data_IF_145972652228
#
_entry.id   IF_145972652228
#
_cell.length_a   1.000
_cell.length_b   1.000
_cell.length_c   1.000
_cell.angle_alpha   90.00
_cell.angle_beta   90.00
_cell.angle_gamma   90.00
#
_symmetry.space_group_name_H-M   'P 1'
#
loop_
_entity.id
_entity.type
_entity.pdbx_description
1 polymer ?
#
# COMPACT_ATOMS: atom_id res chain seq x y z
N UNK A 1 13.12 -1.22 -12.49
CA UNK A 1 12.74 -2.40 -12.66
C UNK A 1 11.24 -2.85 -13.08
N UNK A 2 10.21 -2.21 -12.65
CA UNK A 2 9.19 -1.84 -13.39
C UNK A 2 8.47 -0.31 -13.89
N UNK A 3 8.39 -0.77 -15.02
CA UNK A 3 7.76 1.02 -15.34
C UNK A 3 6.86 0.77 -16.43
N UNK A 4 6.06 1.78 -16.03
CA UNK A 4 4.76 2.31 -17.20
C UNK A 4 4.79 3.68 -17.46
N UNK A 5 4.53 3.61 -18.87
CA UNK A 5 4.15 4.85 -19.41
C UNK A 5 3.56 4.76 -20.20
N UNK A 6 2.50 6.03 -19.80
CA UNK A 6 1.43 6.69 -20.54
C UNK A 6 -0.10 5.32 -20.49
N UNK A 7 0.30 4.40 -19.53
CA UNK A 7 -0.77 3.22 -19.10
C UNK A 7 -1.62 3.67 -19.37
N UNK A 8 -2.30 2.95 -20.62
CA UNK A 8 -4.24 3.20 -20.38
C UNK A 8 -4.78 1.68 -21.02
N UNK A 9 -6.25 1.46 -19.71
CA UNK A 9 -7.13 0.54 -20.20
C UNK A 9 -8.66 0.84 -19.91
N UNK A 10 -8.84 0.46 -21.25
CA UNK A 10 -10.81 0.52 -21.67
C UNK A 10 -11.20 -0.72 -21.17
N UNK A 11 -12.16 -0.87 -20.80
CA UNK A 11 -13.30 -2.10 -21.62
C UNK A 11 -14.72 -1.32 -22.01
N UNK A 12 -14.70 -1.72 -22.63
CA UNK A 12 -16.05 -0.85 -23.46
C UNK A 12 -15.91 1.08 -23.01
N UNK A 13 -16.63 1.48 -22.79
CA UNK A 13 -16.64 2.48 -21.95
C UNK A 13 -16.24 3.08 -20.80
N UNK A 14 -16.29 2.02 -19.89
CA UNK A 14 -15.18 2.37 -18.79
C UNK A 14 -13.93 2.40 -18.80
N UNK A 15 -12.82 2.98 -18.75
CA UNK A 15 -11.33 3.73 -18.35
C UNK A 15 -11.24 3.14 -16.94
N UNK A 16 -10.57 2.12 -16.67
CA UNK A 16 -9.98 1.52 -15.64
C UNK A 16 -8.87 1.96 -15.17
N UNK A 17 -7.74 2.60 -16.48
CA UNK A 17 -6.82 2.82 -15.85
C UNK A 17 -6.29 3.94 -16.77
N UNK A 18 -5.77 5.81 -17.07
CA UNK A 18 -5.95 6.73 -17.46
C UNK A 18 -4.31 7.07 -17.47
N UNK A 19 -3.34 6.84 -18.61
CA UNK A 19 -2.27 7.71 -18.48
C UNK A 19 -1.36 7.74 -17.10
N UNK A 20 -1.40 6.57 -17.20
CA UNK A 20 0.19 5.95 -15.81
C UNK A 20 0.91 5.87 -15.93
N UNK A 21 1.98 6.36 -15.36
CA UNK A 21 3.30 6.91 -15.84
C UNK A 21 3.88 6.34 -14.38
N UNK A 22 4.67 5.41 -13.62
CA UNK A 22 5.11 4.70 -12.70
C UNK A 22 6.50 4.05 -13.06
N UNK A 23 7.44 4.48 -11.85
CA UNK A 23 9.01 4.06 -12.31
C UNK A 23 8.64 3.23 -10.69
N UNK A 24 9.35 1.86 -10.87
CA UNK A 24 9.93 1.08 -9.23
C UNK A 24 11.64 0.64 -9.37
N UNK A 25 12.17 1.42 -8.76
CA UNK A 25 13.61 0.78 -9.15
C UNK A 25 13.81 -0.69 -8.22
N UNK A 26 15.35 -1.13 -7.91
CA UNK A 26 16.12 -2.04 -7.48
C UNK A 26 16.26 -1.81 -5.83
N UNK A 27 15.35 -2.81 -5.22
CA UNK A 27 15.56 -2.39 -3.73
C UNK A 27 14.54 -1.36 -3.11
N UNK A 28 13.72 -0.53 -4.24
CA UNK A 28 12.29 0.04 -3.59
C UNK A 28 10.99 -0.32 -3.46
N UNK A 29 10.49 0.18 -2.43
CA UNK A 29 9.31 -0.31 -1.88
C UNK A 29 8.36 0.54 -2.39
N UNK A 30 7.34 0.45 -3.28
CA UNK A 30 6.45 1.57 -4.07
C UNK A 30 5.05 0.92 -3.13
N UNK A 31 4.08 1.47 -2.31
CA UNK A 31 2.82 1.18 -2.19
C UNK A 31 1.60 2.11 -2.88
N UNK A 32 0.84 1.41 -3.69
CA UNK A 32 0.13 1.68 -4.22
C UNK A 32 -1.28 1.98 -4.10
N UNK A 33 -1.66 3.27 -3.35
CA UNK A 33 -2.70 3.40 -2.23
C UNK A 33 -4.07 3.54 -3.80
N UNK A 34 -5.07 3.35 -3.19
CA UNK A 34 -6.44 3.98 -3.42
C UNK A 34 -7.68 3.29 -3.29
N UNK A 35 -8.68 3.83 -3.45
CA UNK A 35 -9.71 3.06 -2.98
C UNK A 35 -10.39 1.62 -3.61
N UNK A 36 -11.32 1.08 -3.75
CA UNK A 36 -11.80 0.44 -4.20
C UNK A 36 -12.37 0.51 -5.68
N UNK A 37 -11.99 -0.10 -6.75
CA UNK A 37 -12.14 0.15 -8.38
C UNK A 37 -11.62 1.80 -8.38
N UNK A 38 -10.23 2.18 -8.32
CA UNK A 38 -9.61 2.99 -8.65
C UNK A 38 -8.54 2.70 -9.62
N UNK A 39 -8.39 1.25 -10.14
CA UNK A 39 -7.34 0.55 -11.17
C UNK A 39 -6.52 -0.06 -11.04
N UNK A 40 -5.69 -0.39 -9.05
CA UNK A 40 -4.75 -1.09 -8.58
C UNK A 40 -4.63 -2.28 -9.07
N UNK A 41 -5.66 -3.11 -9.07
CA UNK A 41 -5.79 -4.56 -9.47
C UNK A 41 -5.52 -4.66 -11.08
N UNK A 42 -6.19 -3.73 -11.98
CA UNK A 42 -6.01 -3.66 -13.13
C UNK A 42 -4.86 -3.51 -13.76
N UNK A 43 -4.10 -2.30 -13.40
CA UNK A 43 -2.51 -1.98 -13.59
C UNK A 43 -1.51 -3.32 -12.87
N UNK A 44 -1.65 -4.01 -11.92
CA UNK A 44 -0.76 -5.01 -11.12
C UNK A 44 -1.04 -6.23 -12.52
N UNK A 45 -2.33 -6.66 -12.97
CA UNK A 45 -2.66 -7.48 -14.17
C UNK A 45 -1.98 -6.83 -15.74
N UNK A 46 -2.18 -5.89 -15.84
CA UNK A 46 -1.31 -5.17 -16.92
C UNK A 46 -0.19 -5.77 -17.12
N UNK A 47 1.14 -5.10 -15.78
CA UNK A 47 1.78 -5.63 -15.26
C UNK A 47 2.34 -7.02 -15.61
N UNK A 48 1.62 -7.54 -15.35
CA UNK A 48 1.83 -9.33 -15.28
C UNK A 48 1.49 -9.64 -16.44
N UNK A 49 1.12 -8.91 -17.15
CA UNK A 49 0.89 -9.34 -18.47
C UNK A 49 -0.45 -10.65 -18.38
N UNK A 50 -1.41 -10.14 -17.98
CA UNK A 50 -2.70 -10.69 -17.74
C UNK A 50 -3.36 -10.31 -18.88
N UNK A 51 -3.17 -8.79 -19.09
CA UNK A 51 -4.72 -7.97 -19.83
C UNK A 51 -3.60 -7.16 -20.65
N UNK A 52 -3.81 -6.46 -21.76
CA UNK A 52 -3.60 -5.96 -23.36
C UNK A 52 -3.83 -4.88 -22.87
N UNK A 53 -2.76 -3.68 -22.35
CA UNK A 53 -2.87 -2.52 -22.64
C UNK A 53 -3.94 -1.88 -23.73
N UNK A 54 -4.29 -0.55 -23.39
CA UNK A 54 -5.05 -0.38 -24.72
C UNK A 54 -4.88 0.73 -25.52
N UNK A 55 -3.42 1.51 -24.31
CA UNK A 55 -2.47 2.38 -24.92
C UNK A 55 -0.91 2.31 -23.92
N UNK A 56 -0.24 3.12 -24.49
CA UNK A 56 1.08 3.01 -23.45
C UNK A 56 1.60 1.86 -23.48
N UNK A 57 2.42 1.32 -22.70
CA UNK A 57 3.32 0.63 -22.27
C UNK A 57 3.88 0.22 -20.94
N UNK A 58 4.11 -0.94 -20.75
CA UNK A 58 4.63 -1.49 -19.52
C UNK A 58 5.45 -2.63 -19.60
N UNK A 59 6.80 -2.43 -18.91
CA UNK A 59 7.91 -3.55 -18.45
C UNK A 59 8.45 -3.96 -17.11
N UNK A 60 8.68 -5.27 -17.15
CA UNK A 60 8.59 -5.89 -15.75
C UNK A 60 10.88 -6.36 -16.29
N UNK A 61 11.19 -6.30 -15.36
CA UNK A 61 12.39 -6.36 -15.47
C UNK A 61 13.48 -6.18 -16.78
N UNK A 62 12.76 -4.95 -17.76
CA UNK A 62 13.22 -4.29 -18.71
C UNK A 62 12.42 -5.11 -20.07
N UNK A 63 11.20 -6.03 -20.07
CA UNK A 63 10.67 -6.48 -20.88
C UNK A 63 9.19 -6.38 -20.51
N UNK A 64 8.52 -6.61 -21.62
CA UNK A 64 7.13 -7.01 -21.41
C UNK A 64 6.95 -8.33 -20.70
N UNK A 65 5.78 -8.72 -19.79
CA UNK A 65 5.55 -9.93 -19.42
C UNK A 65 4.12 -10.43 -20.52
N UNK A 66 3.45 -10.00 -21.51
CA UNK A 66 2.74 -10.17 -22.35
C UNK A 66 3.54 -10.84 -23.45
N UNK A 67 4.30 -10.40 -23.70
CA UNK A 67 5.77 -10.56 -25.03
C UNK A 67 6.67 -11.65 -24.54
N UNK A 68 7.14 -11.62 -23.41
CA UNK A 68 8.00 -12.41 -22.64
C UNK A 68 7.96 -13.05 -21.53
N UNK A 69 7.02 -13.88 -22.02
CA UNK A 69 6.06 -14.77 -20.47
C UNK A 69 7.50 -15.33 -19.85
N UNK A 70 8.25 -15.65 -20.34
CA UNK A 70 9.72 -16.50 -19.19
C UNK A 70 10.18 -15.86 -17.82
N UNK A 71 9.77 -14.55 -18.38
CA UNK A 71 10.46 -13.71 -17.02
C UNK A 71 9.60 -13.35 -15.97
N UNK A 72 8.41 -14.10 -15.99
CA UNK A 72 7.52 -14.49 -14.83
C UNK A 72 7.87 -15.26 -13.70
N UNK A 73 9.32 -15.88 -14.45
CA UNK A 73 9.89 -17.05 -13.21
C UNK A 73 10.92 -16.07 -12.33
N UNK A 74 11.26 -15.11 -12.66
CA UNK A 74 11.80 -13.66 -11.80
C UNK A 74 10.64 -12.99 -11.20
N UNK A 75 9.74 -12.96 -11.10
CA UNK A 75 8.49 -12.37 -10.70
C UNK A 75 7.50 -13.06 -9.62
N UNK A 76 7.69 -12.75 -8.43
CA UNK A 76 6.60 -12.61 -7.37
C UNK A 76 5.89 -12.04 -7.60
N UNK A 77 4.39 -13.12 -8.10
CA UNK A 77 2.78 -12.16 -7.82
C UNK A 77 1.68 -12.79 -6.71
N UNK A 78 1.31 -12.11 -6.44
CA UNK A 78 0.62 -12.36 -5.23
C UNK A 78 -1.21 -11.31 -6.07
N UNK A 79 -2.13 -12.47 -6.16
CA UNK A 79 -3.57 -11.59 -6.60
C UNK A 79 -4.05 -11.42 -5.25
N UNK A 80 -5.00 -10.28 -5.61
CA UNK A 80 -5.76 -10.34 -4.59
C UNK A 80 -6.82 -10.82 -3.65
N UNK A 81 -7.53 -12.12 -4.57
CA UNK A 81 -8.34 -12.90 -4.65
C UNK A 81 -7.42 -14.19 -5.40
N UNK A 82 -6.83 -14.83 -3.94
CA UNK A 82 -5.77 -16.32 -4.06
C UNK A 82 -6.96 -17.19 -4.09
N UNK A 83 -6.94 -17.67 -5.49
CA UNK A 83 -8.14 -19.00 -5.22
C UNK A 83 -7.05 -20.00 -6.08
N UNK A 84 -7.27 -21.40 -5.50
CA UNK A 84 -6.35 -22.91 -5.92
C UNK A 84 -7.51 -23.83 -5.89
N UNK A 85 -7.09 -25.13 -6.06
CA UNK A 85 -7.66 -26.22 -6.03
C UNK A 85 -7.90 -26.66 -4.69
N UNK A 86 -9.63 -26.79 -4.13
CA UNK A 86 -9.81 -26.90 -2.73
C UNK A 86 -9.69 -27.98 -2.09
N UNK A 87 -8.89 -29.14 -3.08
CA UNK A 87 -8.48 -30.62 -2.88
C UNK A 87 -6.92 -30.56 -2.47
N UNK A 88 -6.14 -29.68 -3.09
CA UNK A 88 -4.57 -29.56 -3.05
C UNK A 88 -4.57 -28.91 -1.77
N UNK A 89 -3.20 -29.55 -1.08
CA UNK A 89 -2.75 -28.95 -0.14
C UNK A 89 -1.83 -27.92 -0.04
N UNK A 90 -1.47 -27.30 1.06
CA UNK A 90 -0.20 -26.83 1.09
C UNK A 90 0.85 -26.91 0.16
N UNK A 91 1.50 -28.35 0.44
CA UNK A 91 2.62 -28.65 0.09
C UNK A 91 2.48 -29.03 -1.12
N UNK A 92 1.30 -29.70 -1.83
CA UNK A 92 1.35 -29.48 -2.86
C UNK A 92 0.95 -28.83 -3.84
N UNK A 93 0.52 -27.55 -3.41
CA UNK A 93 0.44 -26.13 -4.02
C UNK A 93 2.30 -25.80 -4.29
N UNK A 94 2.79 -25.93 -3.37
CA UNK A 94 4.07 -25.30 -3.38
C UNK A 94 4.68 -26.44 -3.92
N UNK A 95 4.86 -27.55 -3.96
CA UNK A 95 5.48 -28.43 -5.13
C UNK A 95 5.15 -28.38 -6.68
N UNK A 96 3.92 -28.16 -6.68
CA UNK A 96 3.39 -27.60 -7.81
C UNK A 96 4.14 -26.42 -8.88
N UNK A 97 4.28 -25.19 -7.61
CA UNK A 97 4.88 -23.74 -8.15
C UNK A 97 6.25 -24.01 -8.27
N UNK A 98 6.82 -24.73 -7.47
CA UNK A 98 8.15 -25.07 -7.42
C UNK A 98 8.58 -25.68 -8.90
N UNK A 99 8.17 -26.91 -9.52
CA UNK A 99 7.90 -27.53 -10.94
C UNK A 99 7.80 -25.96 -12.04
N UNK A 100 6.76 -25.30 -11.91
CA UNK A 100 6.55 -24.08 -12.96
C UNK A 100 8.02 -23.51 -13.13
N UNK A 101 8.63 -23.26 -11.64
CA UNK A 101 9.61 -21.98 -11.63
C UNK A 101 10.88 -22.83 -11.91
N UNK A 102 10.93 -24.34 -12.35
CA UNK A 102 12.23 -25.00 -12.71
C UNK A 102 12.88 -25.67 -11.60
N UNK A 103 12.41 -25.24 -10.02
CA UNK A 103 12.87 -25.94 -9.06
C UNK A 103 12.93 -24.83 -8.30
N UNK A 104 13.05 -24.85 -6.82
CA UNK A 104 12.98 -24.42 -5.91
C UNK A 104 13.36 -25.02 -4.68
N UNK A 105 14.04 -24.77 -3.46
CA UNK A 105 15.16 -25.49 -2.42
C UNK A 105 14.02 -25.66 -1.22
N UNK A 106 13.65 -26.86 -0.91
CA UNK A 106 12.71 -26.92 -0.06
C UNK A 106 13.27 -26.40 1.04
N UNK A 107 14.21 -26.11 1.51
CA UNK A 107 14.69 -25.51 3.24
C UNK A 107 14.25 -24.30 2.80
N UNK A 108 13.97 -23.28 1.86
CA UNK A 108 13.36 -22.33 1.44
C UNK A 108 12.21 -21.96 1.76
N UNK A 109 11.31 -23.25 1.63
CA UNK A 109 9.69 -23.04 1.44
C UNK A 109 9.78 -23.08 2.76
N UNK A 110 10.31 -24.40 3.26
CA UNK A 110 10.19 -24.88 5.35
C UNK A 110 10.57 -23.37 6.18
N UNK A 111 11.72 -22.75 5.74
CA UNK A 111 11.38 -21.24 6.88
C UNK A 111 10.45 -20.43 6.19
N UNK A 112 9.80 -20.04 4.65
CA UNK A 112 8.60 -19.68 4.90
C UNK A 112 7.38 -19.99 5.49
N UNK A 113 7.37 -21.25 5.80
CA UNK A 113 6.16 -21.89 6.29
C UNK A 113 6.15 -21.91 7.66
N UNK A 114 7.99 -22.17 8.35
CA UNK A 114 7.57 -21.58 9.76
C UNK A 114 7.47 -19.84 9.73
N UNK A 115 8.02 -19.39 9.15
CA UNK A 115 7.95 -17.78 9.58
C UNK A 115 6.53 -17.63 9.49
N UNK A 116 6.04 -17.62 8.70
CA UNK A 116 4.33 -17.47 8.64
C UNK A 116 3.33 -18.52 9.13
N UNK A 117 3.80 -19.28 10.04
CA UNK A 117 3.03 -20.41 11.08
C UNK A 117 1.79 -20.90 10.18
N UNK A 118 2.62 -21.66 8.94
CA UNK A 118 1.27 -22.32 8.27
C UNK A 118 1.17 -23.98 8.53
N UNK A 119 -0.23 -24.33 8.26
CA UNK A 119 0.28 -25.44 8.51
C UNK A 119 -0.28 -26.55 7.34
N UNK A 120 0.81 -26.55 6.16
CA UNK A 120 0.65 -27.11 4.95
C UNK A 120 -0.13 -28.43 4.64
N UNK A 121 -0.53 -28.94 5.33
CA UNK A 121 -0.65 -30.08 5.19
C UNK A 121 -2.51 -29.73 4.97
N UNK A 122 -3.34 -28.97 5.83
CA UNK A 122 -4.69 -28.92 5.23
C UNK A 122 -4.76 -28.39 3.80
N UNK A 123 -6.28 -28.85 3.43
CA UNK A 123 -7.04 -28.79 1.78
C UNK A 123 -6.51 -27.10 1.54
N UNK A 124 -6.50 -26.50 0.75
CA UNK A 124 -6.70 -25.50 0.41
C UNK A 124 -8.54 -25.36 0.58
N UNK A 125 -9.49 -25.79 0.75
CA UNK A 125 -10.59 -25.20 0.44
C UNK A 125 -10.78 -25.12 2.05
N UNK A 126 -10.57 -26.12 3.10
CA UNK A 126 -10.36 -26.04 4.30
C UNK A 126 -9.56 -24.80 5.57
N UNK A 127 -9.12 -24.00 4.49
CA UNK A 127 -8.13 -23.11 5.33
C UNK A 127 -9.29 -21.81 5.39
N UNK A 128 -8.72 -20.82 6.36
CA UNK A 128 -9.21 -19.28 6.70
C UNK A 128 -8.52 -18.85 5.42
N UNK A 129 -9.37 -17.33 5.39
CA UNK A 129 -8.87 -16.70 4.28
C UNK A 129 -7.62 -16.50 4.58
N UNK A 130 -7.21 -15.84 6.10
CA UNK A 130 -5.83 -15.46 6.26
C UNK A 130 -4.85 -16.59 6.18
N UNK A 131 -5.20 -18.06 6.01
CA UNK A 131 -3.95 -19.32 5.70
C UNK A 131 -4.14 -19.07 4.39
N UNK A 132 -5.08 -18.93 3.83
CA UNK A 132 -4.78 -19.07 2.35
C UNK A 132 -4.10 -18.10 1.73
N UNK A 133 -4.07 -16.96 2.25
CA UNK A 133 -3.34 -15.42 2.15
C UNK A 133 -1.76 -15.52 2.44
N UNK A 134 -1.41 -16.62 3.62
CA UNK A 134 -0.03 -17.06 3.45
C UNK A 134 0.70 -17.86 2.83
N UNK A 135 -0.27 -19.07 1.97
CA UNK A 135 -0.06 -19.78 0.82
C UNK A 135 0.29 -19.03 -0.42
N UNK A 136 -0.60 -18.13 -0.12
CA UNK A 136 -0.08 -16.86 -1.55
C UNK A 136 0.99 -16.21 -1.38
N UNK A 137 1.73 -15.85 -0.16
CA UNK A 137 2.86 -14.78 0.64
C UNK A 137 3.67 -15.92 0.09
N UNK A 138 3.77 -16.97 0.14
CA UNK A 138 4.71 -18.28 0.62
C UNK A 138 5.33 -18.19 -1.38
N UNK A 139 4.40 -18.88 -2.03
CA UNK A 139 4.59 -18.86 -3.33
C UNK A 139 5.27 -17.79 -4.07
N UNK A 140 4.55 -16.28 -3.31
CA UNK A 140 5.42 -15.27 -4.60
C UNK A 140 6.79 -14.79 -3.73
N UNK A 141 7.33 -15.43 -2.51
CA UNK A 141 8.52 -15.44 -2.11
C UNK A 141 9.66 -16.76 -2.48
N UNK A 142 9.28 -17.53 -1.99
CA UNK A 142 9.94 -18.86 -2.22
C UNK A 142 10.94 -19.45 -3.31
N UNK A 143 10.68 -18.73 -4.52
CA UNK A 143 11.77 -18.59 -5.54
C UNK A 143 12.58 -17.64 -5.64
N UNK A 144 12.90 -16.42 -5.02
CA UNK A 144 14.17 -15.51 -4.80
C UNK A 144 13.74 -14.38 -6.02
N UNK A 145 12.78 -13.84 -5.85
CA UNK A 145 12.24 -12.97 -7.49
C UNK A 145 12.70 -11.96 -7.31
N UNK A 146 13.19 -11.55 -8.56
CA UNK A 146 13.91 -10.18 -8.84
C UNK A 146 12.50 -8.99 -8.42
N UNK A 147 11.88 -9.08 -8.46
CA UNK A 147 10.52 -7.70 -8.50
C UNK A 147 9.35 -8.85 -7.53
N UNK A 148 8.33 -8.37 -6.87
CA UNK A 148 7.54 -8.58 -6.21
C UNK A 148 5.98 -8.00 -6.65
N UNK A 149 5.15 -8.71 -7.19
CA UNK A 149 4.04 -7.65 -7.52
C UNK A 149 2.71 -8.01 -6.48
N UNK A 150 2.19 -7.40 -5.96
CA UNK A 150 1.45 -7.94 -4.75
C UNK A 150 0.29 -7.10 -4.48
N UNK A 151 -0.93 -7.77 -4.44
CA UNK A 151 -2.80 -7.10 -4.45
C UNK A 151 -2.99 -7.31 -3.29
N UNK A 152 -2.84 -6.43 -2.82
CA UNK A 152 -3.71 -6.59 -1.23
C UNK A 152 -2.63 -7.39 -0.26
N UNK A 153 -1.57 -7.30 -0.41
CA UNK A 153 -0.93 -8.46 0.49
C UNK A 153 -1.38 -8.84 1.78
N UNK A 154 -1.67 -8.18 2.61
CA UNK A 154 -2.00 -8.06 4.19
C UNK A 154 -3.23 -8.41 4.16
N UNK A 155 -4.21 -8.42 3.67
CA UNK A 155 -5.88 -8.49 3.62
C UNK A 155 -6.13 -10.36 4.11
N UNK A 156 -6.54 -10.14 5.15
CA UNK A 156 -7.11 -11.58 6.28
C UNK A 156 -6.02 -12.20 6.88
N UNK A 157 -4.87 -11.04 7.24
CA UNK A 157 -3.61 -11.27 7.93
C UNK A 157 -3.69 -11.05 9.31
N UNK A 158 -3.59 -11.89 10.40
CA UNK A 158 -3.54 -11.21 11.49
C UNK A 158 -2.00 -10.35 11.83
N UNK A 159 -2.33 -9.30 12.87
CA UNK A 159 -1.40 -8.37 13.42
C UNK A 159 0.43 -9.12 13.41
N UNK A 160 0.41 -10.05 13.65
CA UNK A 160 1.65 -11.02 13.95
C UNK A 160 1.79 -11.08 12.90
N UNK A 161 1.40 -11.29 12.23
CA UNK A 161 1.54 -12.67 10.87
C UNK A 161 2.04 -11.16 9.76
N UNK A 162 1.19 -10.34 9.24
CA UNK A 162 1.59 -8.83 9.08
C UNK A 162 3.32 -8.31 9.31
N UNK A 163 3.48 -8.25 10.26
CA UNK A 163 4.59 -7.49 10.94
C UNK A 163 6.04 -8.82 10.52
N UNK A 164 5.41 -10.09 10.42
CA UNK A 164 6.41 -11.11 9.80
C UNK A 164 6.63 -10.61 8.05
N UNK A 165 5.29 -10.53 7.33
CA UNK A 165 4.94 -10.17 6.28
C UNK A 165 5.57 -8.96 5.63
N UNK A 166 5.94 -7.80 7.00
CA UNK A 166 6.88 -6.49 6.74
C UNK A 166 8.14 -6.91 6.39
N UNK A 167 8.59 -7.92 7.45
CA UNK A 167 10.28 -8.19 7.63
C UNK A 167 10.40 -8.66 6.18
N UNK A 168 9.84 -9.76 5.60
CA UNK A 168 10.01 -10.47 4.73
C UNK A 168 10.32 -9.42 3.58
N UNK A 169 9.18 -8.65 3.24
CA UNK A 169 9.11 -7.51 2.36
C UNK A 169 10.47 -6.63 2.06
N UNK A 170 10.74 -6.05 3.12
CA UNK A 170 12.24 -4.82 3.88
C UNK A 170 13.60 -6.20 2.86
N UNK A 171 13.72 -7.15 3.94
CA UNK A 171 14.64 -8.29 3.66
C UNK A 171 14.70 -8.13 2.06
N UNK A 172 13.57 -8.60 0.97
CA UNK A 172 13.62 -8.64 0.13
C UNK A 172 14.41 -7.58 -0.87
N UNK A 173 13.29 -6.16 -0.66
CA UNK A 173 13.71 -5.09 -1.04
C UNK A 173 15.50 -4.78 -0.31
N UNK A 174 16.44 -4.97 0.62
CA UNK A 174 17.56 -5.00 1.04
C UNK A 174 18.21 -5.54 0.18
N UNK A 175 17.81 -6.89 -0.04
CA UNK A 175 18.70 -7.95 -1.54
C UNK A 175 18.48 -7.51 -2.96
N UNK A 176 17.90 -6.39 -3.15
CA UNK A 176 17.88 -5.46 -4.23
C UNK A 176 16.13 -5.64 -5.33
N UNK A 177 15.48 -6.39 -4.49
CA UNK A 177 14.00 -6.67 -5.32
C UNK A 177 13.65 -5.59 -5.22
N UNK A 178 12.61 -5.15 -6.15
CA UNK A 178 11.53 -4.29 -6.19
C UNK A 178 10.45 -4.48 -5.99
N UNK A 179 9.71 -3.63 -5.24
CA UNK A 179 8.42 -4.07 -4.48
C UNK A 179 7.27 -3.43 -5.03
N UNK A 180 6.30 -3.69 -5.48
CA UNK A 180 5.16 -2.97 -5.90
C UNK A 180 4.32 -3.82 -4.99
N UNK A 181 3.52 -3.20 -4.50
CA UNK A 181 2.14 -3.55 -3.50
C UNK A 181 0.60 -2.58 -3.22
N UNK A 182 0.34 -3.01 -3.56
CA UNK A 182 -2.10 -2.33 -3.53
C UNK A 182 -1.92 -2.56 -2.11
N UNK A 183 -2.33 -1.31 -1.83
CA UNK A 183 -3.35 -0.96 0.02
C UNK A 183 -4.41 -0.32 -0.67
N UNK A 184 -5.52 0.00 0.19
CA UNK A 184 -6.11 0.86 0.28
C UNK A 184 -6.47 1.35 1.92
N UNK A 185 -5.53 0.97 2.60
CA UNK A 185 -4.96 1.41 4.39
C UNK A 185 -3.81 1.72 4.24
N UNK A 186 -3.84 2.99 3.97
CA UNK A 186 -2.45 4.00 4.65
C UNK A 186 -1.46 3.84 5.49
N UNK A 187 -1.82 3.28 6.61
CA UNK A 187 -1.39 2.87 7.68
C UNK A 187 -0.45 1.72 7.53
N UNK A 188 -0.39 1.02 6.36
CA UNK A 188 0.03 -0.43 6.01
C UNK A 188 1.15 -0.34 5.03
N UNK A 189 0.84 1.02 4.19
CA UNK A 189 1.69 1.37 3.26
C UNK A 189 2.83 2.29 4.01
N UNK A 190 2.23 3.16 4.86
CA UNK A 190 3.53 4.21 5.89
C UNK A 190 3.95 3.10 6.55
N UNK A 191 4.02 1.76 6.78
CA UNK A 191 4.89 1.55 7.35
C UNK A 191 5.91 -0.04 6.30
N UNK A 192 5.47 0.28 5.12
CA UNK A 192 5.96 -0.53 4.50
C UNK A 192 7.15 -0.17 3.24
N UNK A 193 6.53 1.35 2.93
CA UNK A 193 7.00 1.68 1.36
C UNK A 193 8.02 3.25 1.69
N UNK A 194 8.77 3.07 1.09
CA UNK A 194 9.57 4.54 0.57
C UNK A 194 8.94 5.54 0.23
N UNK A 195 8.26 4.95 -0.92
CA UNK A 195 7.29 5.86 -1.69
C UNK A 195 5.75 5.47 -2.12
N UNK A 196 4.94 6.37 -2.25
CA UNK A 196 3.47 5.96 -1.95
C UNK A 196 2.96 6.94 -3.76
N UNK A 197 2.12 6.03 -4.31
CA UNK A 197 1.68 6.33 -5.60
C UNK A 197 0.14 6.50 -5.25
N UNK A 198 -0.46 7.40 -5.39
CA UNK A 198 -1.88 7.35 -4.63
C UNK A 198 -3.06 7.62 -6.51
N UNK A 199 -3.84 6.72 -6.40
CA UNK A 199 -4.40 6.37 -7.42
C UNK A 199 -6.05 6.55 -7.13
N UNK A 200 -6.83 7.12 -7.56
CA UNK A 200 -7.98 7.73 -7.90
C UNK A 200 -8.62 7.79 -9.64
N UNK A 201 -9.66 7.16 -9.71
CA UNK A 201 -10.49 7.13 -10.90
C UNK A 201 -9.43 6.27 -12.14
N UNK A 202 -8.99 5.96 -11.73
CA UNK A 202 -7.61 4.98 -13.28
C UNK A 202 -6.37 6.35 -13.26
N UNK A 203 -6.49 7.16 -12.33
CA UNK A 203 -5.29 8.11 -13.07
C UNK A 203 -4.45 8.45 -11.80
N UNK A 204 -3.08 8.75 -11.85
CA UNK A 204 -2.05 8.15 -10.74
C UNK A 204 -2.23 10.45 -10.66
N UNK A 205 -2.78 10.34 -8.62
CA UNK A 205 -2.71 11.88 -8.54
C UNK A 205 -1.82 12.22 -7.68
N UNK A 206 -1.01 11.10 -7.03
CA UNK A 206 0.69 11.73 -6.65
C UNK A 206 1.37 10.59 -6.81
N UNK A 207 2.53 10.96 -6.41
CA UNK A 207 4.12 10.16 -6.29
C UNK A 207 4.90 10.57 -5.50
N UNK A 208 4.67 10.40 -4.41
CA UNK A 208 5.89 11.04 -3.23
C UNK A 208 6.96 10.28 -2.28
N UNK A 209 7.75 10.73 -1.34
CA UNK A 209 8.01 9.80 -0.60
C UNK A 209 6.98 9.49 0.72
N UNK A 210 6.98 8.48 1.39
CA UNK A 210 6.17 8.53 2.58
C UNK A 210 6.53 9.48 3.89
N UNK A 211 7.79 9.97 3.74
CA UNK A 211 7.81 11.31 4.37
C UNK A 211 7.46 12.96 4.25
N UNK A 212 7.72 12.89 3.15
CA UNK A 212 6.94 14.21 2.21
C UNK A 212 5.92 14.07 2.55
N UNK A 213 4.69 12.96 2.43
CA UNK A 213 3.45 13.06 2.80
C UNK A 213 3.41 13.34 4.51
N UNK A 214 3.87 12.64 5.20
CA UNK A 214 3.98 12.70 6.53
C UNK A 214 3.96 13.96 6.51
N UNK A 215 5.11 14.50 6.41
CA UNK A 215 5.60 16.12 7.22
C UNK A 215 4.32 17.16 6.57
N UNK A 216 3.81 17.00 5.28
CA UNK A 216 2.53 17.66 4.83
C UNK A 216 1.14 17.32 5.82
N UNK A 217 1.17 16.01 6.42
CA UNK A 217 0.51 16.27 7.20
C UNK A 217 0.79 16.11 8.99
N UNK A 218 2.02 16.68 9.13
CA UNK A 218 2.56 16.85 11.00
C UNK A 218 2.20 18.48 11.07
N UNK A 219 1.53 19.00 10.60
CA UNK A 219 0.93 19.85 10.26
C UNK A 219 -0.58 20.10 11.13
N UNK A 220 -0.81 19.48 11.25
CA UNK A 220 -2.21 19.17 12.57
C UNK A 220 -2.29 18.38 13.74
N UNK A 221 -2.54 18.92 15.00
CA UNK A 221 -2.18 18.38 16.15
C UNK A 221 -3.69 18.51 16.48
N UNK A 222 -3.52 17.92 17.62
CA UNK A 222 -4.96 17.29 18.72
C UNK A 222 -4.41 17.31 19.74
N UNK A 223 -4.95 18.47 20.79
CA UNK A 223 -4.71 18.68 21.88
C UNK A 223 -6.23 18.56 22.47
N UNK A 224 -5.86 17.46 24.21
CA UNK A 224 -6.79 17.30 24.83
C UNK A 224 -6.98 17.82 25.72
N UNK A 225 -7.41 18.50 26.62
CA UNK A 225 -7.51 18.81 27.64
C UNK A 225 -8.83 18.68 29.27
N UNK A 226 -8.27 18.80 30.11
CA UNK A 226 -9.17 18.05 31.37
C UNK A 226 -9.93 19.10 31.35
N UNK A 227 -9.87 20.26 30.92
CA UNK A 227 -11.41 21.27 31.12
C UNK A 227 -11.61 22.11 30.10
N UNK A 228 -12.76 22.56 29.39
CA UNK A 228 -13.04 23.46 28.41
C UNK A 228 -11.94 24.13 27.87
N UNK A 229 -11.60 24.34 26.67
CA UNK A 229 -10.39 25.37 25.88
C UNK A 229 -11.36 26.91 25.21
N UNK A 230 -11.07 28.29 25.36
CA UNK A 230 -11.69 29.29 24.83
C UNK A 230 -11.02 29.11 23.29
N UNK A 231 -11.95 29.14 22.63
CA UNK A 231 -12.02 29.38 21.53
C UNK A 231 -10.97 29.91 20.57
N UNK A 232 -10.59 31.24 21.47
CA UNK A 232 -9.57 32.04 21.24
C UNK A 232 -8.16 31.68 21.62
N UNK A 233 -8.13 30.82 22.11
CA UNK A 233 -6.19 30.48 22.72
C UNK A 233 -5.54 29.93 21.65
N UNK A 234 -5.79 29.67 20.16
CA UNK A 234 -4.67 29.47 19.33
C UNK A 234 -4.75 30.51 18.62
N UNK A 235 -5.34 31.67 18.09
CA UNK A 235 -5.90 32.68 17.30
C UNK A 235 -4.41 33.66 17.12
N UNK A 236 -3.82 33.80 18.01
CA UNK A 236 -2.71 34.77 17.99
C UNK A 236 -0.93 34.14 17.95
N UNK A 237 -1.16 32.55 17.64
CA UNK A 237 0.15 31.93 17.72
C UNK A 237 0.85 31.52 16.35
N UNK A 238 2.16 31.97 16.71
CA UNK A 238 2.84 32.12 15.86
C UNK A 238 3.01 30.87 14.91
N UNK A 239 2.90 30.54 13.66
CA UNK A 239 2.71 29.12 12.70
C UNK A 239 1.27 28.46 12.97
N UNK A 240 0.45 28.68 13.39
CA UNK A 240 -1.03 28.23 13.85
C UNK A 240 -1.91 29.18 12.48
N UNK A 241 -2.16 28.24 11.46
CA UNK A 241 -2.80 28.57 10.25
C UNK A 241 -4.43 28.91 10.52
N UNK A 242 -5.04 27.30 11.27
CA UNK A 242 -6.31 27.27 11.95
C UNK A 242 -6.15 26.84 13.14
N UNK A 243 -7.58 26.65 13.67
CA UNK A 243 -7.96 25.75 15.22
C UNK A 243 -9.06 25.37 14.74
N UNK A 244 -9.46 24.82 15.39
CA UNK A 244 -10.88 23.98 15.85
C UNK A 244 -10.92 23.66 17.30
N UNK A 245 -12.26 24.15 18.15
CA UNK A 245 -12.40 24.10 19.18
C UNK A 245 -13.51 23.33 19.27
N UNK A 246 -13.47 21.96 20.49
CA UNK A 246 -14.69 21.18 20.21
C UNK A 246 -14.66 20.71 22.01
N UNK A 247 -15.10 21.62 23.30
CA UNK A 247 -15.03 21.14 24.21
C UNK A 247 -13.99 21.48 24.69
N UNK A 248 -13.35 19.97 25.25
CA UNK A 248 -12.36 19.81 25.65
C UNK A 248 -10.84 19.15 24.56
N UNK A 249 -11.56 19.32 23.47
CA UNK A 249 -10.83 19.02 22.49
C UNK A 249 -10.12 20.06 21.37
N UNK A 250 -8.74 20.51 21.21
CA UNK A 250 -8.91 21.01 19.91
C UNK A 250 -7.47 21.19 18.96
N UNK A 251 -7.51 20.99 17.41
CA UNK A 251 -7.46 20.66 16.54
C UNK A 251 -6.35 21.76 16.23
N UNK A 252 -5.50 21.75 15.66
CA UNK A 252 -4.28 23.13 15.16
C UNK A 252 -3.82 22.63 14.20
N UNK A 253 -3.73 23.58 13.60
CA UNK A 253 -3.28 23.36 11.99
C UNK A 253 -2.01 24.05 11.82
N UNK A 254 -1.20 23.90 11.56
CA UNK A 254 0.48 24.27 11.56
C UNK A 254 1.14 25.25 10.77
N UNK A 255 1.69 25.79 10.42
CA UNK A 255 2.57 26.07 9.26
C UNK A 255 3.96 26.53 9.76
N UNK A 256 4.79 25.77 9.82
CA UNK A 256 6.15 26.07 10.46
C UNK A 256 5.98 25.13 12.02
N UNK A 257 6.94 25.80 12.71
CA UNK A 257 7.78 24.96 13.91
C UNK A 257 6.24 24.59 14.64
N UNK A 258 6.51 23.70 15.60
CA UNK A 258 5.50 22.97 16.66
C UNK A 258 5.97 24.08 18.08
N UNK A 259 6.58 24.16 18.32
CA UNK A 259 7.45 24.95 19.67
C UNK A 259 6.47 25.92 19.89
N UNK A 260 5.75 27.55 19.41
CA UNK A 260 5.13 28.51 19.93
C UNK A 260 4.05 27.61 20.25
N UNK A 261 3.33 27.00 19.57
CA UNK A 261 2.02 26.35 19.72
C UNK A 261 2.14 25.51 21.27
N UNK A 262 2.69 24.82 21.33
CA UNK A 262 3.17 24.00 22.35
C UNK A 262 3.55 24.55 23.66
N UNK A 263 3.96 26.07 23.53
CA UNK A 263 4.35 26.90 24.26
C UNK A 263 3.28 27.33 25.57
N UNK A 264 2.21 27.70 24.28
CA UNK A 264 0.63 28.09 24.54
C UNK A 264 -0.40 27.07 25.38
N UNK A 265 -0.10 25.97 24.35
CA UNK A 265 -0.73 24.75 25.27
C UNK A 265 -0.61 24.12 26.59
N UNK A 266 1.14 24.45 27.01
CA UNK A 266 1.64 24.00 28.14
C UNK A 266 1.44 24.63 29.14
N UNK A 267 1.17 26.41 28.98
CA UNK A 267 1.34 27.40 29.76
C UNK A 267 -0.11 27.55 30.46
N UNK A 268 -1.49 26.33 29.76
CA UNK A 268 -2.92 26.03 30.37
C UNK A 268 -2.96 24.65 31.08
N UNK A 269 -3.13 25.01 32.38
CA UNK A 269 -3.19 23.94 33.49
C UNK A 269 -4.33 22.59 32.49
N UNK A 270 -4.13 21.26 32.61
CA UNK A 270 -4.44 20.33 32.14
C UNK A 270 -4.45 19.76 30.82
N UNK A 271 -3.59 20.18 30.21
CA UNK A 271 -3.05 19.36 28.90
C UNK A 271 -2.72 18.01 29.37
N UNK A 272 -3.63 16.64 28.95
CA UNK A 272 -3.59 15.87 28.81
C UNK A 272 -3.10 14.99 27.80
N UNK A 273 -3.21 15.39 26.51
CA UNK A 273 -2.70 14.51 25.64
C UNK A 273 -2.47 15.24 24.41
N UNK A 274 -1.54 15.31 23.68
CA UNK A 274 -0.94 16.04 22.46
C UNK A 274 -0.72 14.76 21.47
N UNK A 275 -1.48 14.60 20.57
CA UNK A 275 -1.56 13.42 19.27
C UNK A 275 -1.51 13.94 18.16
N UNK A 276 -1.24 13.48 16.88
CA UNK A 276 -1.50 13.66 15.91
C UNK A 276 -2.95 13.63 15.20
N UNK A 277 -3.47 14.39 14.77
CA UNK A 277 -5.02 14.44 14.56
C UNK A 277 -4.85 13.08 13.77
N UNK A 278 -5.61 12.48 14.67
CA UNK A 278 -5.70 10.94 13.77
C UNK A 278 -6.20 10.68 12.48
N UNK A 279 -6.86 11.80 11.86
CA UNK A 279 -7.62 11.41 10.66
C UNK A 279 -6.85 12.28 9.18
N UNK A 280 -5.44 12.68 9.49
CA UNK A 280 -4.38 13.78 9.01
C UNK A 280 -3.93 13.30 7.70
N UNK A 281 -3.87 11.88 7.40
CA UNK A 281 -3.39 10.96 6.18
C UNK A 281 -4.92 10.72 5.57
N UNK A 282 -5.67 10.51 6.38
CA UNK A 282 -7.25 9.92 6.17
C UNK A 282 -7.94 11.33 5.23
N UNK A 283 -7.80 12.51 6.03
CA UNK A 283 -8.03 13.70 5.60
C UNK A 283 -7.13 14.41 4.64
N UNK A 284 -5.62 14.15 4.45
CA UNK A 284 -4.98 14.08 3.03
C UNK A 284 -5.67 13.48 2.02
N UNK A 285 -5.85 11.96 2.52
CA UNK A 285 -6.61 11.33 1.72
C UNK A 285 -7.77 11.51 0.94
N UNK A 286 -8.73 11.98 2.05
CA UNK A 286 -10.06 12.57 1.76
C UNK A 286 -9.95 13.95 1.09
N UNK A 287 -9.27 14.89 1.20
CA UNK A 287 -8.92 15.96 0.25
C UNK A 287 -8.58 15.47 -0.93
N UNK A 288 -7.19 14.82 -1.02
CA UNK A 288 -6.69 14.37 -2.23
C UNK A 288 -7.80 13.45 -2.92
N UNK A 289 -8.55 12.79 -2.41
CA UNK A 289 -10.15 12.11 -3.06
C UNK A 289 -11.30 12.98 -2.93
N UNK A 290 -11.53 14.34 -2.11
CA UNK A 290 -12.47 15.32 -2.19
C UNK A 290 -12.17 16.47 -3.18
N UNK A 291 -10.96 16.56 -3.46
CA UNK A 291 -10.80 18.13 -4.22
C UNK A 291 -11.36 17.74 -5.64
N UNK A 292 -12.48 18.14 -6.07
CA UNK A 292 -12.91 18.81 -7.45
C UNK A 292 -14.74 17.87 -7.50
N UNK A 293 -15.34 19.12 -7.51
CA UNK A 293 -16.75 18.37 -7.81
C UNK A 293 -16.82 18.25 -9.65
N UNK A 294 -17.27 16.68 -9.98
CA UNK A 294 -17.26 16.47 -11.42
C UNK A 294 -18.21 17.63 -11.93
N UNK A 295 -17.26 18.45 -12.61
CA UNK A 295 -17.86 19.16 -13.63
C UNK A 295 -17.90 18.11 -14.98
N UNK A 296 -19.19 17.12 -15.09
CA UNK A 296 -19.17 16.86 -16.22
C UNK A 296 -20.74 15.74 -15.84
N UNK A 297 -21.58 15.91 -15.52
CA UNK A 297 -22.82 14.99 -15.36
C UNK A 297 -24.17 16.36 -15.89
N UNK A 298 -24.06 17.20 -16.91
CA UNK A 298 -25.34 17.43 -18.03
C UNK A 298 -24.54 17.60 -19.34
N UNK A 299 -25.01 16.88 -20.30
CA UNK A 299 -25.44 17.32 -21.24
C UNK A 299 -25.52 15.75 -22.18
#
# INVERSE_FOLDING_TARGET
>A
MILTEHLSKRFGPLTAVADLSLEVGSGEIVGFLGPNGAGKTTTLRLLMGFLNPSSGRCSVLGGSLLTQPHLRRRVGYLPGDFRMDSAMTGRDLFRWFSRLRGGVEQNRIDQLVERLQLDPTRPFGALSKGNRQKIGVIQAFMHDPKVLILDEPTSGLDPLIQREFLSLVREAADRGVAVLFSSHVLPEVERMASRVAIIRSGRLVTLSSVDELLDRARHRLELRFADPVPTELFRDVSGVVAHEVDGKTVVITLDGPVGPAMQVASSRPGLLRVSPASDELEDLFVTLYGGAPSEDQHA
#
